data_IF_767303389981
#
_entry.id   IF_767303389981
#
_cell.length_a   1.000
_cell.length_b   1.000
_cell.length_c   1.000
_cell.angle_alpha   90.00
_cell.angle_beta   90.00
_cell.angle_gamma   90.00
#
_symmetry.space_group_name_H-M   'P 1'
#
loop_
_entity.id
_entity.type
_entity.pdbx_description
1 polymer ?
#
# COMPACT_ATOMS: atom_id res chain seq x y z
N UNK A 1 6.17 -43.99 -19.28
CA UNK A 1 6.53 -42.45 -19.17
C UNK A 1 5.14 -41.71 -17.99
N UNK A 2 5.64 -41.76 -17.53
CA UNK A 2 4.65 -40.86 -16.59
C UNK A 2 5.58 -39.29 -16.03
N UNK A 3 4.83 -38.43 -17.25
CA UNK A 3 5.30 -37.00 -16.69
C UNK A 3 5.18 -36.73 -15.20
N UNK A 4 6.03 -36.40 -14.35
CA UNK A 4 5.87 -36.05 -13.11
C UNK A 4 5.69 -34.44 -12.93
N UNK A 5 4.69 -33.68 -13.11
CA UNK A 5 4.37 -32.07 -13.17
C UNK A 5 5.10 -31.82 -11.73
N UNK A 6 6.06 -30.86 -11.89
CA UNK A 6 6.87 -30.44 -10.50
C UNK A 6 5.40 -29.79 -9.47
N UNK A 7 5.90 -30.07 -8.97
CA UNK A 7 4.91 -29.68 -7.21
C UNK A 7 5.08 -28.11 -7.57
N UNK A 8 3.71 -27.10 -7.64
CA UNK A 8 3.83 -26.74 -7.67
C UNK A 8 3.83 -25.52 -6.48
N UNK A 9 4.80 -25.58 -5.53
CA UNK A 9 5.04 -24.81 -4.67
C UNK A 9 5.00 -23.49 -4.70
N UNK A 10 5.31 -22.56 -6.00
CA UNK A 10 5.34 -21.07 -6.23
C UNK A 10 3.67 -20.37 -6.38
N UNK A 11 2.53 -21.43 -6.66
CA UNK A 11 1.33 -20.72 -6.98
C UNK A 11 0.40 -20.68 -5.11
N UNK A 12 1.20 -21.05 -4.69
CA UNK A 12 0.36 -20.88 -3.09
C UNK A 12 0.33 -19.55 -2.92
N UNK A 13 1.52 -19.09 -2.95
CA UNK A 13 1.66 -17.76 -2.14
C UNK A 13 1.13 -16.39 -3.12
N UNK A 14 0.46 -16.68 -4.02
CA UNK A 14 0.40 -15.52 -4.67
C UNK A 14 -1.57 -15.13 -4.72
N UNK A 15 -2.18 -14.89 -3.70
CA UNK A 15 -3.89 -14.43 -3.83
C UNK A 15 -4.14 -13.34 -4.85
N UNK A 16 -4.49 -13.82 -5.79
CA UNK A 16 -5.31 -13.29 -6.40
C UNK A 16 -6.33 -12.87 -6.12
N UNK A 17 -6.35 -11.22 -5.88
CA UNK A 17 -7.82 -10.95 -5.61
C UNK A 17 -8.68 -10.13 -6.41
N UNK A 18 -9.95 -10.24 -6.60
CA UNK A 18 -10.98 -9.72 -7.87
C UNK A 18 -10.45 -7.69 -7.28
N UNK A 19 -10.66 -6.97 -8.45
CA UNK A 19 -10.73 -5.59 -7.72
C UNK A 19 -11.49 -4.72 -8.40
N UNK A 20 -13.08 -5.23 -8.47
CA UNK A 20 -14.17 -4.93 -9.18
C UNK A 20 -14.74 -3.88 -7.54
N UNK A 21 -14.37 -4.70 -6.18
CA UNK A 21 -14.48 -3.51 -4.77
C UNK A 21 -12.92 -2.78 -5.18
N UNK A 22 -14.02 -1.60 -5.30
CA UNK A 22 -12.72 -0.43 -4.96
C UNK A 22 -11.91 0.01 -3.87
N UNK A 23 -12.41 -0.54 -2.69
CA UNK A 23 -11.72 -0.66 -1.46
C UNK A 23 -10.32 -1.11 -2.04
N UNK A 24 -10.70 -2.67 -1.78
CA UNK A 24 -9.86 -4.13 -2.26
C UNK A 24 -8.72 -3.24 -3.41
N UNK A 25 -9.03 -2.57 -4.15
CA UNK A 25 -8.13 -2.21 -4.97
C UNK A 25 -7.34 -0.95 -4.39
N UNK A 26 -8.06 -0.29 -3.91
CA UNK A 26 -7.22 1.16 -3.32
C UNK A 26 -6.35 0.76 -1.91
N UNK A 27 -6.52 -0.83 -1.19
CA UNK A 27 -5.79 -0.96 -0.15
C UNK A 27 -4.25 -1.73 -1.35
N UNK A 28 -4.78 -2.10 -2.15
CA UNK A 28 -3.61 -2.88 -2.83
C UNK A 28 -2.80 -2.08 -3.72
N UNK A 29 -3.40 -0.75 -4.02
CA UNK A 29 -2.54 0.32 -4.37
C UNK A 29 -1.61 1.21 -2.95
N UNK A 30 -1.97 1.62 -1.74
CA UNK A 30 -1.81 1.34 -0.72
C UNK A 30 -0.29 0.79 -0.34
N UNK A 31 -0.37 -0.34 -0.27
CA UNK A 31 -0.02 -1.37 0.44
C UNK A 31 1.62 -1.28 -0.77
N UNK A 32 1.36 -1.64 -2.11
CA UNK A 32 2.16 -1.39 -2.93
C UNK A 32 3.39 -0.45 -3.11
N UNK A 33 3.02 0.60 -3.01
CA UNK A 33 3.61 2.25 -3.08
C UNK A 33 4.50 2.27 -1.77
N UNK A 34 5.46 2.81 -1.68
CA UNK A 34 6.99 2.53 -0.86
C UNK A 34 6.50 3.86 -0.11
N UNK A 35 5.95 4.89 -0.69
CA UNK A 35 5.88 6.38 -0.03
C UNK A 35 4.38 5.99 1.11
N UNK A 36 3.11 5.79 0.34
CA UNK A 36 1.97 5.10 1.42
C UNK A 36 2.56 4.45 2.29
N UNK A 37 3.40 3.58 2.47
CA UNK A 37 3.57 2.57 3.66
C UNK A 37 4.47 3.60 4.36
N UNK A 38 5.24 3.98 4.09
CA UNK A 38 5.76 5.03 4.72
C UNK A 38 5.30 6.23 5.59
N UNK A 39 4.64 6.96 5.07
CA UNK A 39 3.23 8.04 5.45
C UNK A 39 2.41 7.35 6.43
N UNK A 40 1.50 5.52 6.33
CA UNK A 40 0.91 4.98 7.32
C UNK A 40 1.80 4.57 8.34
N UNK A 41 3.28 4.60 8.28
CA UNK A 41 3.64 4.11 9.46
C UNK A 41 3.76 5.28 10.66
N UNK A 42 4.16 6.34 9.54
CA UNK A 42 4.72 7.85 10.59
C UNK A 42 3.26 8.02 11.23
N UNK A 43 2.42 7.97 10.84
CA UNK A 43 0.79 8.50 11.41
C UNK A 43 0.57 7.08 12.25
N UNK A 44 1.02 5.81 12.32
CA UNK A 44 0.80 5.29 13.38
C UNK A 44 1.26 5.40 14.65
N UNK A 45 2.37 5.97 14.72
CA UNK A 45 3.65 6.30 15.97
C UNK A 45 2.86 7.73 16.57
N UNK A 46 3.22 8.69 15.84
CA UNK A 46 2.39 9.97 15.86
C UNK A 46 1.58 10.76 15.64
N UNK A 47 0.52 11.66 16.11
CA UNK A 47 -0.07 12.63 15.12
C UNK A 47 1.37 13.69 14.42
N UNK A 48 0.33 13.97 12.90
CA UNK A 48 1.93 14.81 12.19
C UNK A 48 1.09 15.82 11.23
N UNK A 49 1.10 17.02 11.11
CA UNK A 49 0.42 17.47 9.62
C UNK A 49 1.68 17.10 8.29
N UNK A 50 1.07 17.33 7.38
CA UNK A 50 1.42 16.76 6.07
C UNK A 50 3.11 18.17 6.07
N UNK A 51 3.56 18.53 6.39
CA UNK A 51 4.27 19.59 6.73
C UNK A 51 5.58 18.97 7.25
N UNK A 52 5.07 18.24 8.42
CA UNK A 52 5.94 17.19 9.37
C UNK A 52 6.51 16.05 8.27
N UNK A 53 5.51 15.33 8.14
CA UNK A 53 5.79 14.14 7.37
C UNK A 53 6.91 14.40 5.87
N UNK A 54 6.33 16.02 4.77
CA UNK A 54 7.33 15.97 4.21
C UNK A 54 8.63 16.17 4.29
N UNK A 55 8.66 16.80 5.37
CA UNK A 55 10.20 17.15 6.29
C UNK A 55 10.95 15.88 6.69
N UNK A 56 10.43 14.65 7.47
CA UNK A 56 10.70 13.61 8.18
C UNK A 56 10.82 12.24 6.52
N UNK A 57 10.39 12.43 5.54
CA UNK A 57 10.32 11.86 4.33
C UNK A 57 11.30 12.01 3.14
N UNK A 58 11.47 13.39 3.16
CA UNK A 58 11.86 14.31 1.97
C UNK A 58 10.67 13.90 0.25
N UNK A 59 9.64 13.39 1.00
CA UNK A 59 8.68 13.45 0.13
C UNK A 59 7.85 14.40 -0.19
N UNK A 60 7.67 15.14 -1.35
CA UNK A 60 6.86 16.62 -1.54
C UNK A 60 5.95 16.51 -1.13
N UNK A 61 5.53 18.17 -0.39
CA UNK A 61 4.21 18.47 0.44
C UNK A 61 2.92 18.18 -0.41
N UNK A 62 3.41 18.35 -1.78
CA UNK A 62 2.02 17.84 -2.66
C UNK A 62 2.00 16.54 -2.76
N UNK A 63 2.79 15.65 -3.13
CA UNK A 63 2.30 14.02 -2.60
C UNK A 63 2.16 13.04 -1.33
N UNK A 64 2.61 14.27 -0.26
CA UNK A 64 2.06 13.90 1.15
C UNK A 64 0.79 13.94 0.63
N UNK A 65 0.16 14.94 0.40
CA UNK A 65 -0.83 15.52 0.43
C UNK A 65 -2.04 14.27 -0.05
N UNK A 66 -1.59 13.96 -1.23
CA UNK A 66 -2.28 13.04 -2.29
C UNK A 66 -2.15 11.65 -1.65
N UNK A 67 -1.17 10.90 -0.61
CA UNK A 67 -1.21 9.78 -0.20
C UNK A 67 -2.07 10.02 1.27
N UNK A 68 -2.24 11.17 2.03
CA UNK A 68 -3.38 11.63 3.18
C UNK A 68 -4.64 11.86 2.59
N UNK A 69 -4.92 12.17 1.50
CA UNK A 69 -6.39 11.85 0.93
C UNK A 69 -7.24 10.69 0.63
N UNK A 70 -5.81 9.97 0.01
CA UNK A 70 -6.33 8.48 -0.43
C UNK A 70 -6.45 7.67 0.99
N UNK A 71 -5.47 8.10 2.30
CA UNK A 71 -5.81 6.79 3.28
C UNK A 71 -7.62 7.88 3.76
N UNK A 72 -7.55 8.79 3.99
CA UNK A 72 -8.68 9.20 3.86
C UNK A 72 -10.01 8.72 3.16
N UNK A 73 -10.00 8.65 1.61
CA UNK A 73 -10.44 7.87 1.30
C UNK A 73 -11.02 6.22 1.41
N UNK A 74 -9.96 5.99 2.26
CA UNK A 74 -10.16 4.55 2.27
C UNK A 74 -10.72 4.41 4.13
N UNK A 75 -11.02 5.58 4.59
CA UNK A 75 -11.57 5.91 6.55
C UNK A 75 -10.30 5.03 7.33
N UNK A 76 -9.03 5.02 7.15
CA UNK A 76 -7.76 5.51 8.28
C UNK A 76 -7.71 7.06 8.23
#
# INVERSE_FOLDING_TARGET
>A
MSSKIPDDDFTEKIKILATDDKKIKMFGELFTNDSSREILQLLFNEELTATQISQKTEISLQLVKYHLNKLQDLGV
#
